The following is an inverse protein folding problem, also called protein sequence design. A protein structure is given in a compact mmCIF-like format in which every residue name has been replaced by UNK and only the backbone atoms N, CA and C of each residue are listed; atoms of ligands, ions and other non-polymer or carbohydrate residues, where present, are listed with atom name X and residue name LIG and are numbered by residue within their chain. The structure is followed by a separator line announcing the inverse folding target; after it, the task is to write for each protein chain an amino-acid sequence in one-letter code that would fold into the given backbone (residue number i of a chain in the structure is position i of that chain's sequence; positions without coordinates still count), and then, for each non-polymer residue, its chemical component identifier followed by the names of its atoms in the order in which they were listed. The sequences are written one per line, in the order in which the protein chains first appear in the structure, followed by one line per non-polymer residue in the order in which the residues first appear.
data_IF_491842706679
#
_entry.id   IF_491842706679
#
_cell.length_a   1.000
_cell.length_b   1.000
_cell.length_c   1.000
_cell.angle_alpha   90.00
_cell.angle_beta   90.00
_cell.angle_gamma   90.00
#
_symmetry.space_group_name_H-M   'P 1'
#
loop_
_entity.id
_entity.type
_entity.pdbx_description
1 polymer ?
#
# COMPACT_ATOMS: atom_id res chain seq x y z
N UNK A 1 -24.42 -19.36 13.84
CA UNK A 1 -24.56 -19.70 11.83
C UNK A 1 -25.98 -19.20 11.14
N UNK A 2 -25.92 -17.82 10.40
CA UNK A 2 -27.02 -17.85 9.54
C UNK A 2 -26.79 -18.41 8.27
N UNK A 3 -27.65 -18.83 7.39
CA UNK A 3 -27.11 -18.78 5.54
C UNK A 3 -27.64 -17.49 5.19
N UNK A 4 -26.65 -16.84 4.50
CA UNK A 4 -27.34 -16.19 3.05
C UNK A 4 -28.74 -15.88 2.53
N UNK A 5 -28.79 -17.19 1.84
CA UNK A 5 -29.76 -17.50 1.03
C UNK A 5 -31.22 -17.42 1.97
N UNK A 6 -31.41 -17.55 3.64
CA UNK A 6 -32.18 -17.49 4.62
C UNK A 6 -32.84 -16.02 4.25
N UNK A 7 -32.46 -14.86 3.85
CA UNK A 7 -32.47 -13.43 3.64
C UNK A 7 -32.52 -13.68 1.98
N UNK A 8 -32.63 -14.07 1.46
CA UNK A 8 -32.72 -13.84 -0.07
C UNK A 8 -31.72 -13.84 -0.95
N UNK A 9 -30.23 -13.85 -0.59
CA UNK A 9 -28.99 -14.17 -1.43
C UNK A 9 -28.78 -15.33 -2.24
N UNK A 10 -29.17 -14.91 -3.31
CA UNK A 10 -29.33 -15.82 -4.51
C UNK A 10 -28.69 -15.06 -5.69
N UNK A 11 -28.07 -16.55 -6.33
CA UNK A 11 -27.77 -16.10 -7.43
C UNK A 11 -28.59 -15.75 -8.76
N UNK A 12 -29.90 -15.97 -8.65
CA UNK A 12 -31.26 -15.59 -9.35
C UNK A 12 -32.04 -14.33 -8.68
N UNK A 13 -31.44 -13.41 -7.64
CA UNK A 13 -31.91 -12.50 -7.34
C UNK A 13 -31.22 -11.70 -8.31
N UNK A 14 -31.63 -10.15 -8.39
CA UNK A 14 -31.52 -9.21 -9.01
C UNK A 14 -30.19 -8.73 -8.09
N UNK A 15 -29.40 -7.80 -8.85
CA UNK A 15 -28.35 -7.14 -7.89
C UNK A 15 -28.50 -6.25 -7.18
N UNK A 16 -29.95 -5.77 -6.67
CA UNK A 16 -30.19 -4.67 -5.73
C UNK A 16 -31.26 -5.87 -4.54
N UNK A 17 -31.82 -6.74 -4.92
CA UNK A 17 -32.15 -7.70 -3.97
C UNK A 17 -31.43 -8.70 -3.42
N UNK A 18 -30.41 -9.02 -3.88
CA UNK A 18 -28.85 -9.56 -3.05
C UNK A 18 -28.19 -8.93 -2.22
N UNK A 19 -28.09 -7.37 -2.80
CA UNK A 19 -27.48 -6.28 -1.64
C UNK A 19 -28.22 -5.98 -0.41
N UNK A 20 -29.59 -5.89 -0.58
CA UNK A 20 -30.42 -5.82 0.35
C UNK A 20 -30.50 -7.22 1.21
N UNK A 21 -30.59 -8.55 0.84
CA UNK A 21 -30.63 -9.75 1.38
C UNK A 21 -29.23 -10.03 2.32
N UNK A 22 -28.20 -9.86 1.51
CA UNK A 22 -26.63 -9.81 1.90
C UNK A 22 -26.51 -8.43 3.13
N UNK A 23 -26.81 -7.32 3.21
CA UNK A 23 -26.78 -6.27 3.97
C UNK A 23 -27.69 -6.90 5.32
N UNK A 24 -28.89 -7.17 5.35
CA UNK A 24 -29.65 -7.90 6.30
C UNK A 24 -28.85 -8.97 6.85
N UNK A 25 -27.87 -10.39 6.08
CA UNK A 25 -27.57 -11.02 6.58
C UNK A 25 -26.18 -10.51 7.42
N UNK A 26 -25.61 -9.99 7.15
CA UNK A 26 -24.85 -8.79 7.74
C UNK A 26 -25.20 -8.53 8.98
N UNK A 27 -26.05 -7.26 9.04
CA UNK A 27 -26.76 -6.77 10.53
C UNK A 27 -26.98 -7.72 11.21
N UNK A 28 -26.86 -8.81 11.29
CA UNK A 28 -27.36 -9.94 12.46
C UNK A 28 -25.92 -10.19 13.17
N UNK A 29 -25.00 -10.22 12.46
CA UNK A 29 -23.07 -10.35 12.63
C UNK A 29 -23.05 -11.26 13.04
N UNK A 30 -21.80 -12.49 13.59
CA UNK A 30 -21.84 -13.69 13.82
C UNK A 30 -21.60 -14.46 12.54
N UNK A 31 -21.74 -15.76 12.40
CA UNK A 31 -21.03 -16.34 11.60
C UNK A 31 -22.02 -16.28 9.92
N UNK A 32 -21.69 -16.35 8.89
CA UNK A 32 -22.74 -16.00 7.75
C UNK A 32 -21.99 -16.87 6.59
N UNK A 33 -23.31 -17.47 6.04
CA UNK A 33 -22.91 -18.88 5.07
C UNK A 33 -23.20 -18.42 3.79
N UNK A 34 -22.30 -18.33 2.61
CA UNK A 34 -23.18 -18.08 1.31
C UNK A 34 -22.49 -19.86 0.78
N UNK A 35 -23.77 -20.17 0.69
CA UNK A 35 -23.75 -21.98 0.25
C UNK A 35 -24.83 -22.44 -0.48
N UNK A 36 -24.75 -21.69 -1.80
CA UNK A 36 -25.96 -22.00 -2.80
C UNK A 36 -25.07 -21.48 -4.39
N UNK A 37 -24.05 -22.42 -4.75
CA UNK A 37 -23.26 -22.40 -5.47
C UNK A 37 -23.64 -21.44 -7.01
N UNK A 38 -23.03 -20.67 -7.45
CA UNK A 38 -23.49 -19.75 -8.73
C UNK A 38 -22.68 -18.04 -8.38
N UNK A 39 -23.36 -16.99 -9.64
CA UNK A 39 -23.11 -15.91 -9.19
C UNK A 39 -23.88 -15.22 -9.04
N UNK A 40 -23.49 -14.52 -7.94
CA UNK A 40 -24.27 -13.30 -7.55
C UNK A 40 -23.80 -11.86 -8.05
N UNK A 41 -25.04 -11.61 -8.68
CA UNK A 41 -24.55 -9.81 -8.93
C UNK A 41 -25.09 -9.16 -7.66
N UNK A 42 -24.30 -8.29 -6.72
CA UNK A 42 -24.63 -7.70 -5.94
C UNK A 42 -24.20 -6.14 -6.92
N UNK A 43 -25.10 -4.86 -6.86
CA UNK A 43 -25.23 -3.85 -6.62
C UNK A 43 -24.42 -2.76 -5.78
N UNK A 44 -23.63 -1.78 -5.51
CA UNK A 44 -23.03 -1.09 -4.82
C UNK A 44 -22.39 -1.96 -3.46
N UNK A 45 -22.33 -1.08 -2.42
CA UNK A 45 -21.54 -1.39 -1.31
C UNK A 45 -22.30 -2.16 -0.06
N UNK A 46 -22.11 -3.25 0.50
CA UNK A 46 -22.34 -3.73 1.76
C UNK A 46 -21.58 -2.87 2.80
N UNK A 47 -22.41 -2.82 3.93
CA UNK A 47 -21.33 -2.71 5.08
C UNK A 47 -21.31 -3.97 6.07
N UNK A 48 -20.36 -4.47 6.57
CA UNK A 48 -19.71 -5.31 7.48
C UNK A 48 -19.37 -4.70 9.40
N UNK A 49 -19.78 -5.38 10.13
CA UNK A 49 -19.59 -4.74 11.45
C UNK A 49 -18.95 -5.49 12.17
N UNK A 50 -18.00 -5.14 13.20
CA UNK A 50 -17.23 -6.48 14.55
C UNK A 50 -18.44 -7.40 14.90
N UNK A 51 -17.51 -8.82 14.84
CA UNK A 51 -17.97 -9.54 15.14
C UNK A 51 -18.52 -10.88 14.41
N UNK A 52 -18.45 -10.44 12.90
CA UNK A 52 -18.57 -10.98 11.98
C UNK A 52 -17.59 -11.41 11.14
N UNK A 53 -18.17 -12.92 10.73
CA UNK A 53 -17.70 -13.97 9.75
C UNK A 53 -18.44 -14.25 8.31
N UNK A 54 -17.48 -13.75 7.17
CA UNK A 54 -18.54 -14.10 5.86
C UNK A 54 -17.69 -15.26 4.90
N UNK A 55 -18.40 -16.46 5.13
CA UNK A 55 -18.42 -17.28 4.38
C UNK A 55 -18.34 -17.46 3.43
N UNK A 56 -17.94 -17.53 1.92
CA UNK A 56 -17.90 -18.14 0.66
C UNK A 56 -17.88 -19.76 0.32
N UNK A 57 -18.75 -20.47 0.39
CA UNK A 57 -18.29 -21.91 -0.06
C UNK A 57 -18.25 -21.88 -1.64
N UNK A 58 -17.27 -22.80 -2.11
CA UNK A 58 -17.00 -23.05 -3.31
C UNK A 58 -18.28 -23.41 -4.57
N UNK A 59 -17.63 -22.40 -5.01
CA UNK A 59 -18.68 -22.41 -6.31
C UNK A 59 -19.31 -21.27 -6.41
N UNK A 60 -19.39 -20.73 -5.34
CA UNK A 60 -19.89 -18.96 -5.17
C UNK A 60 -18.51 -18.40 -5.63
N UNK A 61 -19.32 -16.99 -6.40
CA UNK A 61 -18.64 -16.19 -7.01
C UNK A 61 -19.81 -14.43 -6.59
N UNK A 62 -19.38 -13.19 -5.94
CA UNK A 62 -19.78 -12.40 -6.27
C UNK A 62 -19.64 -11.28 -7.63
N UNK A 63 -20.33 -10.88 -8.75
CA UNK A 63 -19.80 -9.99 -9.67
C UNK A 63 -20.50 -8.87 -9.53
N UNK A 64 -20.11 -8.10 -9.15
CA UNK A 64 -20.38 -6.28 -8.93
C UNK A 64 -21.60 -6.37 -10.34
N UNK A 65 -22.17 -5.33 -9.91
CA UNK A 65 -23.51 -4.95 -10.86
C UNK A 65 -22.97 -3.08 -10.93
N UNK A 66 -23.96 -3.12 -11.82
CA UNK A 66 -23.63 -1.50 -12.26
C UNK A 66 -25.43 -0.77 -11.55
N UNK A 67 -24.83 0.09 -10.41
CA UNK A 67 -26.49 0.58 -9.40
C UNK A 67 -27.00 1.73 -10.60
N UNK A 68 -28.44 2.08 -10.42
CA UNK A 68 -28.98 2.91 -11.55
C UNK A 68 -28.65 4.51 -11.08
N UNK A 69 -29.01 5.56 -11.73
CA UNK A 69 -28.15 6.82 -11.97
C UNK A 69 -28.68 7.38 -11.39
N UNK A 70 -27.91 7.71 -10.56
CA UNK A 70 -27.83 8.60 -8.93
C UNK A 70 -27.44 7.94 -8.01
N UNK A 71 -27.27 6.15 -7.77
CA UNK A 71 -27.09 5.79 -6.53
C UNK A 71 -25.34 5.61 -6.59
N UNK A 72 -24.84 5.54 -5.09
CA UNK A 72 -23.58 6.01 -5.46
C UNK A 72 -22.82 4.46 -4.65
N UNK A 73 -21.66 3.93 -5.72
CA UNK A 73 -21.02 2.87 -5.54
C UNK A 73 -19.45 2.71 -4.97
N UNK A 74 -19.08 2.48 -3.91
CA UNK A 74 -17.60 2.82 -3.42
C UNK A 74 -16.60 1.69 -3.52
N UNK A 75 -17.43 0.39 -3.90
CA UNK A 75 -17.01 -1.12 -3.43
C UNK A 75 -17.71 -1.92 -3.37
N UNK A 76 -17.74 -3.41 -3.36
CA UNK A 76 -18.33 -4.85 -2.58
C UNK A 76 -18.49 -3.94 -1.22
N UNK A 77 -17.49 -4.22 -0.40
CA UNK A 77 -17.38 -4.51 0.69
C UNK A 77 -16.77 -3.16 1.59
N UNK A 78 -17.50 -2.95 2.74
CA UNK A 78 -16.79 -1.89 3.43
C UNK A 78 -17.23 -2.22 5.23
N UNK A 79 -16.45 -2.04 6.27
CA UNK A 79 -16.64 -1.95 7.10
C UNK A 79 -17.26 -0.96 7.77
N UNK A 80 -18.12 -1.36 9.10
CA UNK A 80 -19.53 0.29 9.47
C UNK A 80 -18.63 1.42 10.11
N UNK A 81 -17.95 0.80 10.59
CA UNK A 81 -16.79 1.59 11.57
C UNK A 81 -16.34 2.63 10.65
N UNK A 82 -15.70 2.53 9.32
CA UNK A 82 -15.21 3.31 8.30
C UNK A 82 -15.81 4.84 8.40
N UNK A 83 -16.95 4.80 8.50
CA UNK A 83 -18.19 6.03 8.18
C UNK A 83 -18.32 6.70 9.22
N UNK A 84 -17.70 6.32 10.85
CA UNK A 84 -18.13 6.58 12.11
C UNK A 84 -16.62 7.26 12.87
N UNK A 85 -15.77 7.00 12.16
CA UNK A 85 -14.10 7.16 12.34
C UNK A 85 -14.02 5.77 13.88
N UNK A 86 -14.67 4.76 13.97
CA UNK A 86 -15.01 4.16 15.18
C UNK A 86 -14.06 2.95 14.88
N UNK A 87 -13.24 1.64 15.35
CA UNK A 87 -12.85 0.67 15.11
C UNK A 87 -14.01 -0.49 15.22
N UNK A 88 -14.31 -1.26 14.13
CA UNK A 88 -14.97 -2.54 14.07
C UNK A 88 -13.78 -3.43 14.29
N UNK A 89 -13.83 -4.40 15.02
CA UNK A 89 -13.49 -5.72 15.12
C UNK A 89 -13.84 -6.91 15.14
N UNK A 90 -12.72 -7.74 14.71
CA UNK A 90 -13.34 -9.54 14.81
C UNK A 90 -13.81 -10.13 13.48
N UNK A 91 -13.41 -9.13 12.27
CA UNK A 91 -14.04 -9.59 11.41
C UNK A 91 -13.33 -10.20 10.02
N UNK A 92 -13.91 -11.30 9.44
CA UNK A 92 -13.11 -12.46 8.56
C UNK A 92 -14.07 -12.47 7.39
N UNK A 93 -13.16 -12.78 6.55
CA UNK A 93 -14.06 -12.66 4.98
C UNK A 93 -13.26 -14.55 4.62
N UNK A 94 -14.03 -15.15 3.68
CA UNK A 94 -13.40 -16.43 3.32
C UNK A 94 -13.89 -17.00 2.18
N UNK A 95 -12.97 -17.41 1.05
CA UNK A 95 -13.47 -17.39 -0.12
C UNK A 95 -13.93 -17.28 -0.82
N UNK A 96 -13.78 -15.68 -0.65
CA UNK A 96 -14.30 -14.64 -1.75
C UNK A 96 -13.81 -14.82 -3.21
N UNK A 97 -14.39 -15.11 -4.13
CA UNK A 97 -14.13 -14.65 -5.35
C UNK A 97 -14.94 -13.81 -6.23
N UNK A 98 -14.11 -12.85 -6.09
CA UNK A 98 -14.78 -10.95 -6.89
C UNK A 98 -14.69 -10.78 -8.11
N UNK A 99 -15.35 -10.54 -8.83
CA UNK A 99 -15.35 -10.24 -10.16
C UNK A 99 -16.03 -8.64 -9.93
N UNK A 100 -14.80 -7.83 -10.92
CA UNK A 100 -15.52 -6.44 -10.91
C UNK A 100 -16.15 -6.21 -11.92
N UNK A 101 -16.29 -7.12 -12.79
CA UNK A 101 -17.25 -6.52 -14.15
C UNK A 101 -17.09 -5.63 -15.00
N UNK A 102 -15.77 -4.94 -14.93
CA UNK A 102 -15.14 -3.63 -15.67
C UNK A 102 -15.93 -2.05 -14.61
N UNK A 103 -16.68 -2.56 -13.61
CA UNK A 103 -16.68 -1.41 -12.35
C UNK A 103 -15.59 -1.00 -11.49
N UNK A 104 -15.75 -0.11 -12.00
CA UNK A 104 -14.00 0.57 -11.37
C UNK A 104 -14.25 2.00 -10.94
N UNK A 105 -14.28 2.67 -9.70
CA UNK A 105 -14.87 3.77 -9.35
C UNK A 105 -13.57 4.99 -8.99
N UNK A 106 -14.24 5.91 -9.42
CA UNK A 106 -13.27 6.99 -9.10
C UNK A 106 -13.20 8.40 -8.66
N UNK A 107 -14.67 8.70 -8.38
CA UNK A 107 -15.17 9.71 -8.01
C UNK A 107 -15.93 10.41 -7.19
N UNK A 108 -16.87 8.85 -6.22
CA UNK A 108 -17.77 8.59 -5.66
C UNK A 108 -17.59 8.48 -4.11
N UNK A 109 -16.13 8.53 -3.38
CA UNK A 109 -16.16 7.89 -2.24
C UNK A 109 -16.29 8.44 -1.50
N UNK A 110 -17.58 8.82 -0.52
CA UNK A 110 -18.00 9.55 1.11
C UNK A 110 -16.90 9.65 1.70
N UNK A 111 -15.83 8.69 1.70
CA UNK A 111 -14.28 8.52 2.37
C UNK A 111 -13.24 8.96 1.68
N UNK A 112 -12.90 10.48 1.59
CA UNK A 112 -12.24 10.82 1.15
C UNK A 112 -10.57 10.15 1.53
N UNK A 113 -10.36 9.45 -0.08
CA UNK A 113 -9.09 8.76 0.31
C UNK A 113 -8.84 7.25 0.42
N UNK A 114 -10.42 6.43 0.67
CA UNK A 114 -10.81 5.31 0.12
C UNK A 114 -11.66 5.39 -1.17
N UNK A 115 -10.42 4.09 -1.68
CA UNK A 115 -11.09 3.74 -3.67
C UNK A 115 -10.92 2.31 -3.57
N UNK A 116 -11.69 1.13 -2.77
CA UNK A 116 -11.11 -0.20 -3.04
C UNK A 116 -12.66 -0.86 -3.16
N UNK A 117 -11.98 -2.17 -4.02
CA UNK A 117 -13.14 -2.82 -4.11
C UNK A 117 -13.88 -3.43 -2.64
N UNK A 118 -12.75 -3.97 -1.66
CA UNK A 118 -13.17 -4.53 -0.44
C UNK A 118 -12.22 -3.67 0.63
N UNK A 119 -12.67 -2.95 0.86
CA UNK A 119 -11.85 -1.52 1.75
C UNK A 119 -12.71 -1.59 3.54
N UNK A 120 -11.20 -1.94 4.43
CA UNK A 120 -11.33 -1.49 6.04
C UNK A 120 -10.86 -0.04 6.25
N UNK A 121 -11.04 0.82 7.06
CA UNK A 121 -11.37 2.04 7.92
C UNK A 121 -11.29 1.79 9.20
N UNK A 122 -10.05 2.36 9.85
CA UNK A 122 -10.66 1.86 11.63
C UNK A 122 -11.44 0.33 11.98
N UNK A 123 -9.84 -0.45 11.50
CA UNK A 123 -10.45 -2.11 12.30
C UNK A 123 -9.30 -2.92 12.55
N UNK A 124 -9.58 -3.55 13.67
CA UNK A 124 -9.15 -4.22 14.32
C UNK A 124 -9.56 -5.84 14.05
N UNK A 125 -7.63 -6.95 13.86
CA UNK A 125 -8.35 -8.07 13.90
C UNK A 125 -8.96 -8.43 12.69
N UNK A 126 -8.59 -8.35 11.84
CA UNK A 126 -9.29 -8.66 10.63
C UNK A 126 -8.41 -9.86 9.97
N UNK A 127 -9.57 -10.69 8.86
CA UNK A 127 -8.77 -11.78 8.33
C UNK A 127 -9.54 -11.91 6.95
N UNK A 128 -8.83 -12.30 5.65
CA UNK A 128 -9.19 -12.28 4.72
C UNK A 128 -8.43 -13.50 4.05
N UNK A 129 -9.14 -14.66 3.67
CA UNK A 129 -8.36 -15.91 3.57
C UNK A 129 -9.24 -16.52 2.03
N UNK A 130 -8.15 -17.07 1.36
CA UNK A 130 -8.82 -17.70 0.17
C UNK A 130 -9.57 -16.63 -1.23
N UNK A 131 -8.66 -15.56 -1.17
CA UNK A 131 -9.34 -14.54 -1.99
C UNK A 131 -9.02 -14.65 -3.47
N UNK A 132 -10.18 -14.32 -4.21
CA UNK A 132 -9.55 -14.03 -5.71
C UNK A 132 -10.12 -13.18 -6.11
N UNK A 133 -9.58 -12.44 -7.31
CA UNK A 133 -10.15 -11.48 -7.86
C UNK A 133 -9.13 -11.22 -9.52
N UNK A 134 -9.78 -12.00 -10.77
CA UNK A 134 -9.03 -12.08 -11.77
C UNK A 134 -9.20 -10.71 -12.54
N UNK A 135 -10.39 -9.85 -12.97
CA UNK A 135 -9.88 -9.01 -13.86
C UNK A 135 -10.69 -7.42 -12.87
N UNK A 136 -9.42 -7.07 -12.18
CA UNK A 136 -9.08 -6.07 -11.47
C UNK A 136 -8.59 -5.00 -12.59
N UNK A 137 -9.78 -3.67 -12.33
CA UNK A 137 -9.82 -2.63 -12.90
C UNK A 137 -8.38 -1.56 -13.44
N UNK A 138 -8.59 -0.76 -13.44
CA UNK A 138 -6.87 0.10 -13.28
C UNK A 138 -7.16 1.71 -12.06
N UNK A 139 -7.84 1.45 -11.58
CA UNK A 139 -8.37 2.42 -10.50
C UNK A 139 -8.71 2.15 -9.26
N UNK A 140 -9.36 1.43 -8.93
CA UNK A 140 -10.05 1.47 -7.39
C UNK A 140 -9.07 0.17 -6.97
N UNK A 141 -8.24 0.25 -5.73
CA UNK A 141 -7.51 -0.89 -5.03
C UNK A 141 -8.76 -2.33 -4.88
N UNK A 142 -7.71 -3.17 -4.88
CA UNK A 142 -8.48 -5.00 -4.77
C UNK A 142 -9.23 -4.62 -3.25
N UNK A 143 -8.09 -4.72 -2.25
CA UNK A 143 -8.32 -4.39 -0.66
C UNK A 143 -7.11 -3.44 -0.29
N UNK A 144 -8.29 -1.77 0.21
CA UNK A 144 -7.35 -1.35 1.08
C UNK A 144 -7.82 -1.44 1.77
N UNK A 145 -6.61 -1.23 3.04
CA UNK A 145 -6.59 -1.23 4.80
C UNK A 145 -6.09 -0.15 5.48
N UNK A 146 -6.67 0.60 5.89
CA UNK A 146 -6.04 1.94 6.63
C UNK A 146 -6.67 2.13 8.14
N UNK A 147 -5.75 2.93 8.98
CA UNK A 147 -6.22 3.01 10.41
C UNK A 147 -6.50 1.49 11.26
N UNK A 148 -5.68 0.33 10.95
CA UNK A 148 -5.42 -0.73 11.49
C UNK A 148 -4.75 -1.57 12.72
N UNK A 149 -4.94 -2.30 12.95
CA UNK A 149 -4.46 -3.00 14.42
C UNK A 149 -4.76 -4.62 14.26
N UNK A 150 -3.66 -5.56 13.40
CA UNK A 150 -3.33 -6.75 13.52
C UNK A 150 -4.82 -7.12 12.29
N UNK A 151 -3.81 -7.18 10.88
CA UNK A 151 -4.50 -7.19 9.43
C UNK A 151 -3.63 -8.68 8.96
N UNK A 152 -4.62 -9.98 8.61
CA UNK A 152 -4.28 -11.25 8.44
C UNK A 152 -4.54 -11.52 7.06
N UNK A 153 -4.08 -11.26 5.93
CA UNK A 153 -4.51 -11.71 4.48
C UNK A 153 -3.59 -13.16 4.16
N UNK A 154 -4.79 -14.28 3.75
CA UNK A 154 -3.64 -15.42 3.21
C UNK A 154 -4.63 -16.26 1.61
N UNK A 155 -3.69 -16.40 1.19
CA UNK A 155 -4.30 -17.20 0.19
C UNK A 155 -4.89 -16.35 -1.23
N UNK A 156 -4.21 -15.47 -1.24
CA UNK A 156 -4.53 -14.35 -2.33
C UNK A 156 -3.76 -14.80 -3.85
N UNK A 157 -5.26 -14.54 -4.79
CA UNK A 157 -4.99 -14.60 -6.17
C UNK A 157 -5.29 -13.58 -6.80
N UNK A 158 -4.59 -12.12 -7.13
CA UNK A 158 -5.37 -11.19 -7.58
C UNK A 158 -4.93 -11.27 -9.44
N UNK A 159 -4.93 -10.75 -9.94
CA UNK A 159 -4.87 -10.35 -11.43
C UNK A 159 -5.42 -8.86 -12.19
N UNK A 160 -4.85 -7.99 -12.76
CA UNK A 160 -5.39 -6.36 -13.64
C UNK A 160 -4.66 -5.51 -13.41
N UNK A 161 -5.62 -4.33 -13.71
CA UNK A 161 -4.44 -3.19 -13.64
C UNK A 161 -4.13 -2.37 -12.53
N UNK A 162 -4.60 -2.24 -11.54
CA UNK A 162 -4.45 -1.55 -10.31
C UNK A 162 -3.78 -2.64 -9.17
N UNK A 163 -3.04 -2.14 -7.97
CA UNK A 163 -2.95 -2.72 -6.65
C UNK A 163 -3.49 -3.65 -5.79
N UNK A 164 -3.11 -4.83 -5.65
CA UNK A 164 -3.47 -5.79 -5.00
C UNK A 164 -4.26 -5.76 -3.00
N UNK A 165 -2.89 -5.05 -2.91
CA UNK A 165 -3.10 -4.76 -1.43
C UNK A 165 -2.57 -3.40 -1.15
N UNK A 166 -3.19 -2.30 -0.68
CA UNK A 166 -3.04 -1.31 -0.52
C UNK A 166 -3.56 -0.81 1.17
N UNK A 167 -2.20 -0.74 1.86
CA UNK A 167 -2.48 -0.62 2.79
C UNK A 167 -1.95 0.92 3.71
N UNK A 168 -2.91 1.87 4.19
CA UNK A 168 -2.45 2.97 5.27
C UNK A 168 -1.80 2.79 6.59
N UNK A 169 -1.84 3.53 7.20
CA UNK A 169 -1.29 3.79 8.39
C UNK A 169 -1.86 2.69 9.72
N UNK A 170 -1.03 1.59 9.93
CA UNK A 170 -1.43 0.85 10.91
C UNK A 170 -0.24 -0.09 11.69
N UNK A 171 -0.87 -1.22 12.18
CA UNK A 171 0.02 -1.82 12.94
C UNK A 171 0.17 -3.21 12.74
N UNK A 172 0.92 -4.28 12.88
CA UNK A 172 1.06 -5.91 13.35
C UNK A 172 -0.07 -6.32 11.98
N UNK A 173 0.56 -7.02 10.57
CA UNK A 173 0.35 -7.32 9.62
C UNK A 173 1.00 -8.57 9.43
N UNK A 174 0.01 -9.57 8.36
CA UNK A 174 0.63 -10.42 7.57
C UNK A 174 -0.03 -10.24 6.24
N UNK A 175 0.58 -10.65 4.80
CA UNK A 175 -0.06 -11.00 3.77
C UNK A 175 1.16 -12.25 3.64
N UNK A 176 0.41 -13.60 3.35
CA UNK A 176 0.88 -15.02 3.21
C UNK A 176 0.15 -15.76 1.92
N UNK A 177 1.20 -16.22 0.94
CA UNK A 177 1.14 -17.18 -0.20
C UNK A 177 -0.02 -16.10 -0.99
N UNK A 178 0.25 -15.20 -1.70
CA UNK A 178 0.11 -14.44 -2.70
C UNK A 178 0.26 -14.56 -3.88
N UNK A 179 -0.35 -14.68 -4.94
CA UNK A 179 0.00 -14.49 -6.62
C UNK A 179 -0.67 -13.47 -7.04
N UNK A 180 -0.01 -12.72 -7.58
CA UNK A 180 0.31 -11.54 -7.72
C UNK A 180 0.36 -11.42 -9.76
N UNK A 181 -0.96 -10.58 -10.32
CA UNK A 181 -0.42 -10.32 -11.39
C UNK A 181 -1.00 -9.11 -11.67
N UNK A 182 -0.45 -7.90 -11.28
CA UNK A 182 -1.08 -6.59 -10.87
C UNK A 182 0.05 -5.35 -12.68
N UNK A 183 -0.72 -4.69 -13.14
CA UNK A 183 0.01 -3.81 -13.47
C UNK A 183 0.77 -2.74 -12.82
N UNK A 184 -0.33 -2.31 -11.97
CA UNK A 184 0.44 -1.53 -10.50
C UNK A 184 1.22 -1.82 -9.71
N UNK A 185 1.24 -1.83 -8.27
CA UNK A 185 1.69 -2.41 -7.32
C UNK A 185 1.01 -3.69 -6.76
N UNK A 186 1.50 -4.81 -6.65
CA UNK A 186 1.43 -6.08 -5.67
C UNK A 186 0.84 -5.75 -4.42
N UNK A 187 1.85 -5.03 -4.00
CA UNK A 187 1.46 -4.34 -2.22
C UNK A 187 2.15 -3.06 -2.22
N UNK A 188 1.25 -2.44 -1.93
CA UNK A 188 1.32 -0.72 -1.38
C UNK A 188 1.30 -0.71 0.01
N UNK A 189 2.45 -0.31 0.27
CA UNK A 189 2.88 -0.06 2.10
C UNK A 189 2.67 1.97 2.05
N UNK A 190 1.87 2.46 1.84
CA UNK A 190 1.73 4.01 1.40
C UNK A 190 1.42 4.41 2.84
N UNK A 191 2.27 4.74 3.71
CA UNK A 191 2.31 5.57 4.65
C UNK A 191 1.79 6.65 5.05
N UNK A 192 2.16 7.62 3.54
CA UNK A 192 1.74 8.72 2.86
C UNK A 192 1.21 8.27 1.84
N UNK A 193 0.47 8.99 1.21
CA UNK A 193 -0.41 8.40 -0.57
C UNK A 193 -0.44 9.70 -1.30
N UNK A 194 -1.44 9.21 -2.18
CA UNK A 194 -1.97 10.69 -2.78
C UNK A 194 -3.20 11.15 -2.29
N UNK A 195 -4.28 12.50 -1.95
CA UNK A 195 -5.54 13.20 -1.60
C UNK A 195 -6.05 11.88 -2.05
N UNK A 196 -6.67 11.53 -2.92
CA UNK A 196 -7.34 10.40 -3.18
C UNK A 196 -6.86 8.79 -2.83
N UNK A 197 -5.84 9.03 -2.03
CA UNK A 197 -5.67 7.27 -2.31
C UNK A 197 -5.21 6.18 -0.87
N UNK A 198 -5.12 7.61 0.27
CA UNK A 198 -5.24 7.11 1.54
C UNK A 198 -6.16 7.90 2.52
N UNK A 199 -7.15 7.94 3.27
CA UNK A 199 -7.64 8.89 4.40
C UNK A 199 -7.04 9.30 5.32
N UNK A 200 -6.15 8.83 6.05
CA UNK A 200 -5.27 8.91 7.06
C UNK A 200 -3.89 8.75 6.78
N UNK A 201 -2.85 9.10 7.67
CA UNK A 201 -1.77 9.18 7.19
C UNK A 201 -1.20 8.95 8.94
N UNK A 202 0.22 7.87 8.86
CA UNK A 202 0.82 7.65 9.73
C UNK A 202 1.56 6.32 9.68
N UNK A 203 2.07 5.33 10.71
CA UNK A 203 3.50 4.48 10.06
C UNK A 203 2.99 3.43 9.48
N UNK A 204 3.46 2.58 9.13
CA UNK A 204 3.13 1.13 9.00
C UNK A 204 4.45 0.44 9.84
N UNK A 205 3.50 -0.64 10.26
CA UNK A 205 4.55 -1.47 11.47
C UNK A 205 4.42 -2.37 11.35
N UNK A 206 5.48 -3.39 11.92
CA UNK A 206 5.44 -4.35 12.24
C UNK A 206 4.74 -5.63 11.01
N UNK A 207 5.57 -5.65 9.96
CA UNK A 207 4.68 -6.52 9.43
C UNK A 207 5.55 -7.63 8.56
N UNK A 208 5.00 -8.92 8.40
CA UNK A 208 5.45 -10.16 7.86
C UNK A 208 4.89 -10.26 5.86
N UNK A 209 5.38 -10.10 5.42
CA UNK A 209 4.97 -10.71 3.78
C UNK A 209 5.50 -11.94 3.16
N UNK A 210 4.76 -12.72 3.36
CA UNK A 210 5.66 -13.97 3.20
C UNK A 210 5.14 -15.04 2.05
N UNK A 211 5.67 -16.02 1.07
CA UNK A 211 5.69 -16.98 0.01
C UNK A 211 4.53 -16.13 -1.28
N UNK A 212 5.03 -14.91 -1.48
CA UNK A 212 4.32 -14.22 -2.52
C UNK A 212 4.96 -14.48 -3.85
N UNK A 213 4.34 -14.22 -5.06
CA UNK A 213 4.65 -13.87 -6.34
C UNK A 213 4.29 -13.04 -7.17
N UNK A 214 5.13 -12.38 -7.45
CA UNK A 214 5.27 -11.32 -8.46
C UNK A 214 5.31 -11.87 -10.02
N UNK A 215 4.13 -12.58 -10.42
CA UNK A 215 3.76 -13.04 -11.70
C UNK A 215 4.20 -12.13 -12.69
N UNK A 216 3.95 -12.62 -13.93
CA UNK A 216 4.53 -11.60 -14.95
C UNK A 216 3.42 -11.26 -15.54
N UNK A 217 3.77 -9.81 -16.26
CA UNK A 217 2.38 -9.47 -16.77
C UNK A 217 3.48 -8.08 -18.13
N UNK A 218 2.37 -8.05 -19.05
CA UNK A 218 2.74 -7.80 -20.27
C UNK A 218 3.51 -6.03 -20.21
N UNK A 219 2.54 -5.69 -19.15
CA UNK A 219 3.42 -4.27 -19.10
C UNK A 219 2.67 -3.69 -17.45
N UNK A 220 3.75 -3.04 -17.08
CA UNK A 220 3.93 -2.40 -15.97
C UNK A 220 4.45 -0.97 -15.63
N UNK A 221 3.88 -0.51 -14.88
CA UNK A 221 4.52 1.17 -14.01
C UNK A 221 4.88 1.06 -12.62
N UNK A 222 4.22 0.01 -12.05
CA UNK A 222 4.39 -0.15 -10.32
C UNK A 222 5.69 -1.15 -9.88
N UNK A 223 5.89 -1.43 -8.56
CA UNK A 223 7.10 -2.20 -8.35
C UNK A 223 6.42 -3.85 -7.81
N UNK A 224 7.17 -4.58 -7.29
CA UNK A 224 6.69 -5.72 -6.50
C UNK A 224 6.06 -5.13 -4.75
N UNK A 225 7.05 -4.24 -4.71
CA UNK A 225 6.01 -3.49 -3.38
C UNK A 225 6.83 -1.66 -3.42
N UNK A 226 5.98 -1.23 -2.76
CA UNK A 226 5.86 0.63 -2.73
C UNK A 226 6.12 0.75 -1.47
N UNK A 227 6.77 1.62 -0.75
CA UNK A 227 6.75 1.72 0.59
C UNK A 227 6.75 3.72 0.38
N UNK A 228 5.83 4.16 0.73
CA UNK A 228 5.70 5.49 0.29
C UNK A 228 5.51 6.25 1.88
N UNK A 229 6.62 6.75 2.12
CA UNK A 229 7.08 7.79 3.21
C UNK A 229 6.60 9.08 3.20
N UNK A 230 6.19 10.40 4.19
CA UNK A 230 6.03 11.91 4.06
C UNK A 230 6.55 11.88 5.35
N UNK A 231 6.53 14.20 4.89
CA UNK A 231 6.90 14.53 6.33
C UNK A 231 5.80 16.05 5.88
N UNK A 232 5.70 16.23 6.62
CA UNK A 232 4.65 18.16 6.92
C UNK A 232 5.14 18.42 7.83
N UNK A 233 4.84 20.10 8.15
CA UNK A 233 4.97 21.09 9.38
C UNK A 233 3.49 21.93 9.48
N UNK A 234 3.52 22.31 10.31
CA UNK A 234 2.55 23.36 10.74
C UNK A 234 2.44 24.07 9.81
N UNK A 235 1.07 24.53 9.18
CA UNK A 235 0.50 25.80 8.41
C UNK A 235 0.87 26.85 8.90
N UNK A 236 1.72 27.66 7.88
CA UNK A 236 1.85 29.55 8.07
C UNK A 236 1.40 30.13 7.16
N UNK A 237 0.82 31.44 7.49
CA UNK A 237 0.50 32.37 6.06
C UNK A 237 1.35 32.35 5.30
N UNK A 238 1.01 32.45 4.35
CA UNK A 238 2.13 32.46 3.05
C UNK A 238 2.56 31.39 2.65
N UNK A 239 2.31 30.31 2.81
CA UNK A 239 3.01 28.83 2.91
C UNK A 239 2.42 28.53 1.51
N UNK A 240 3.96 28.17 0.53
CA UNK A 240 3.26 27.88 -0.54
C UNK A 240 2.56 25.92 -0.47
N UNK A 241 1.85 25.45 -1.30
CA UNK A 241 1.07 24.17 -1.29
C UNK A 241 0.23 23.77 -2.89
N UNK A 242 0.35 22.25 -2.89
CA UNK A 242 0.01 21.97 -4.07
C UNK A 242 -1.05 20.60 -3.44
N UNK A 243 -1.32 20.06 -4.63
CA UNK A 243 -2.17 18.84 -5.02
C UNK A 243 -1.07 18.06 -3.74
N UNK A 244 -2.36 17.09 -2.78
CA UNK A 244 -1.73 16.25 -1.52
C UNK A 244 -0.74 16.85 -0.53
N UNK A 245 -0.28 18.15 -0.37
CA UNK A 245 0.07 18.60 0.26
C UNK A 245 -0.55 18.42 2.01
N UNK A 246 -0.12 18.06 2.93
CA UNK A 246 0.04 17.64 4.41
C UNK A 246 0.27 18.84 4.93
N UNK A 247 -1.05 19.42 5.95
CA UNK A 247 -0.39 20.35 6.79
C UNK A 247 -0.72 20.54 8.68
N UNK A 248 -0.36 20.40 9.87
CA UNK A 248 -0.89 20.97 10.63
C UNK A 248 -1.36 21.66 11.04
N UNK A 249 -2.61 21.83 11.93
CA UNK A 249 -3.46 23.41 11.78
C UNK A 249 -4.57 22.82 12.93
N UNK A 250 -4.43 23.96 13.78
CA UNK A 250 -5.13 23.66 15.34
C UNK A 250 -5.35 22.55 16.18
N UNK A 251 -4.19 21.27 15.83
CA UNK A 251 -4.22 20.09 16.67
C UNK A 251 -5.04 19.13 15.87
N UNK A 252 -4.91 19.55 14.22
CA UNK A 252 -5.82 18.60 12.98
C UNK A 252 -4.36 18.57 12.10
N UNK A 253 -4.92 17.53 11.29
CA UNK A 253 -4.18 17.44 10.02
C UNK A 253 -5.37 17.86 8.66
N UNK A 254 -4.68 18.84 7.96
CA UNK A 254 -5.31 18.91 6.94
C UNK A 254 -4.72 18.16 5.25
N UNK A 255 -5.23 18.18 4.42
CA UNK A 255 -4.59 17.82 3.19
C UNK A 255 -5.26 18.52 1.76
N UNK A 256 -4.38 18.86 1.31
CA UNK A 256 -5.08 19.63 -0.24
C UNK A 256 -5.03 18.76 -1.33
N UNK A 257 -6.75 18.76 -1.26
CA UNK A 257 -7.09 18.24 -2.71
C UNK A 257 -7.56 18.74 -4.07
N UNK A 258 -6.76 18.81 -5.22
CA UNK A 258 -6.69 19.94 -6.28
C UNK A 258 -6.38 18.76 -7.38
N UNK A 259 -6.41 19.11 -8.72
CA UNK A 259 -6.20 18.26 -9.32
C UNK A 259 -5.18 18.03 -9.81
N UNK A 260 -4.50 17.28 -10.29
CA UNK A 260 -2.87 16.19 -10.15
C UNK A 260 -2.15 17.08 -11.39
N UNK A 261 -2.46 18.58 -11.76
CA UNK A 261 -1.66 19.12 -12.29
C UNK A 261 -0.55 20.01 -12.27
N UNK A 262 -0.37 19.75 -10.61
CA UNK A 262 1.43 20.30 -10.33
C UNK A 262 1.16 21.53 -9.82
N UNK A 263 0.11 22.42 -10.15
CA UNK A 263 0.17 23.35 -10.08
C UNK A 263 0.04 23.97 -8.40
N UNK A 264 0.82 25.10 -8.27
CA UNK A 264 1.26 25.43 -6.95
C UNK A 264 0.13 26.96 -6.25
N UNK A 265 -0.26 27.07 -5.09
CA UNK A 265 -1.34 28.18 -4.68
C UNK A 265 -0.33 28.69 -3.29
N UNK A 266 -0.68 29.88 -3.35
CA UNK A 266 -0.38 30.83 -1.48
C UNK A 266 -1.44 30.55 -0.64
N UNK A 267 -1.25 29.79 0.23
CA UNK A 267 -2.61 29.65 1.55
C UNK A 267 -2.07 30.64 2.54
N UNK A 268 -3.09 32.06 2.06
CA UNK A 268 -3.28 33.01 3.27
C UNK A 268 -3.86 32.50 4.43
N UNK A 269 -5.04 32.02 4.68
CA UNK A 269 -6.38 31.95 5.38
C UNK A 269 -6.07 30.42 5.95
N UNK A 270 -6.27 30.29 7.29
CA UNK A 270 -5.90 28.71 8.11
C UNK A 270 -7.06 27.93 8.09
N UNK A 271 -6.63 26.74 7.63
CA UNK A 271 -7.83 25.70 7.69
C UNK A 271 -8.05 25.57 9.28
N UNK A 272 -9.52 25.62 9.47
CA UNK A 272 -9.41 25.16 10.77
C UNK A 272 -11.38 24.75 10.99
N UNK A 273 -11.78 23.98 9.78
CA UNK A 273 -12.98 23.05 9.84
C UNK A 273 -12.52 21.70 10.65
N UNK A 274 -13.93 21.52 11.34
CA UNK A 274 -13.40 20.29 12.25
C UNK A 274 -14.00 18.92 11.04
N UNK A 275 -14.24 19.19 10.23
CA UNK A 275 -14.64 17.68 9.50
C UNK A 275 -14.87 18.35 7.59
N UNK A 276 -14.60 17.34 6.89
CA UNK A 276 -14.82 17.21 5.56
C UNK A 276 -14.21 17.89 4.78
N UNK A 277 -14.45 18.92 3.84
CA UNK A 277 -13.93 19.91 2.92
C UNK A 277 -14.28 21.31 3.04
N UNK A 278 -13.14 22.32 3.19
CA UNK A 278 -13.58 23.60 2.90
C UNK A 278 -12.51 23.94 1.58
N UNK A 279 -13.26 25.26 1.25
CA UNK A 279 -12.19 25.86 0.28
C UNK A 279 -12.12 26.87 0.70
N UNK A 280 -10.55 27.41 0.55
CA UNK A 280 -10.10 28.80 1.34
C UNK A 280 -8.74 29.15 0.17
N UNK A 281 -8.35 30.20 0.26
CA UNK A 281 -7.66 31.05 -1.02
C UNK A 281 -7.81 30.56 -2.41
N UNK A 282 -9.24 29.33 -2.85
CA UNK A 282 -9.11 28.77 -3.67
C UNK A 282 -8.88 27.16 -3.77
N UNK A 283 -8.09 27.10 -2.38
CA UNK A 283 -7.87 25.61 -2.05
C UNK A 283 -8.67 24.91 -0.98
N UNK A 284 -8.37 23.21 -1.74
CA UNK A 284 -9.65 22.88 -0.96
C UNK A 284 -9.16 22.15 -0.19
N UNK A 285 -9.18 22.08 0.54
CA UNK A 285 -9.03 21.57 2.18
C UNK A 285 -9.55 20.54 2.88
N UNK A 286 -9.22 19.50 3.05
CA UNK A 286 -10.09 18.44 3.37
C UNK A 286 -9.48 18.18 4.79
N UNK A 287 -10.05 17.81 6.06
CA UNK A 287 -9.40 17.46 7.06
C UNK A 287 -9.95 16.39 6.91
N UNK A 288 -8.16 15.44 7.44
CA UNK A 288 -7.98 14.19 7.30
C UNK A 288 -7.95 13.54 8.44
N UNK A 289 -7.68 13.86 9.63
CA UNK A 289 -6.80 13.39 11.11
C UNK A 289 -6.87 14.06 11.87
N UNK A 290 -7.57 14.50 13.57
CA UNK A 290 -7.37 15.06 14.45
C UNK A 290 -7.93 14.21 15.86
N UNK A 291 -7.12 12.68 15.74
CA UNK A 291 -6.53 11.90 16.43
C UNK A 291 -5.43 11.49 15.98
N UNK A 292 -4.36 11.16 16.99
CA UNK A 292 -2.97 10.87 16.66
C UNK A 292 -2.07 11.51 15.88
N UNK A 293 -2.82 13.25 15.82
CA UNK A 293 -2.32 13.76 14.94
C UNK A 293 -0.16 14.05 14.78
N UNK A 294 0.47 13.43 13.46
CA UNK A 294 1.37 13.52 13.16
C UNK A 294 2.20 14.19 12.33
N UNK A 295 3.68 14.31 12.16
CA UNK A 295 4.10 15.68 11.41
C UNK A 295 5.21 14.47 10.07
N UNK A 296 4.99 13.44 10.37
CA UNK A 296 5.83 12.24 9.51
C UNK A 296 5.18 10.91 9.45
N UNK A 297 5.33 10.47 8.60
CA UNK A 297 5.12 8.69 8.62
C UNK A 297 6.34 7.78 7.56
N UNK A 298 6.25 6.87 8.06
CA UNK A 298 6.81 5.68 6.73
C UNK A 298 6.75 4.06 6.97
N UNK A 299 7.75 3.44 6.90
CA UNK A 299 7.37 1.96 6.81
C UNK A 299 8.76 1.59 8.14
N UNK A 300 8.24 0.52 9.05
CA UNK A 300 9.05 0.08 10.12
C UNK A 300 9.15 -0.65 10.11
N UNK A 301 10.13 -2.31 10.44
CA UNK A 301 9.98 -3.34 11.62
C UNK A 301 9.26 -4.63 10.18
N UNK A 302 9.40 -4.77 9.33
CA UNK A 302 9.13 -5.17 8.30
C UNK A 302 10.00 -6.61 7.52
N UNK A 303 9.80 -7.48 7.34
CA UNK A 303 9.89 -9.28 6.95
C UNK A 303 9.45 -9.37 5.68
N UNK A 304 10.04 -9.31 4.18
CA UNK A 304 10.05 -10.09 3.74
C UNK A 304 10.06 -11.51 3.35
N UNK A 305 9.26 -12.84 3.10
CA UNK A 305 10.37 -13.55 3.08
C UNK A 305 9.98 -14.32 1.80
N UNK A 306 10.73 -15.37 1.31
CA UNK A 306 10.41 -16.22 0.21
C UNK A 306 9.42 -15.48 -0.78
N UNK A 307 10.06 -14.80 -1.55
CA UNK A 307 9.21 -13.70 -2.41
C UNK A 307 10.01 -14.48 -3.86
N UNK A 308 9.01 -14.06 -4.76
CA UNK A 308 9.32 -14.50 -6.41
C UNK A 308 8.86 -13.54 -7.11
N UNK A 309 10.27 -13.20 -7.54
CA UNK A 309 10.06 -12.09 -8.68
C UNK A 309 10.22 -12.73 -9.99
N UNK A 310 8.98 -12.63 -10.85
CA UNK A 310 8.53 -13.43 -11.94
C UNK A 310 8.88 -12.42 -13.19
N UNK A 311 7.97 -11.47 -12.76
CA UNK A 311 8.09 -9.79 -14.05
C UNK A 311 9.05 -9.73 -13.97
N UNK A 312 9.64 -8.64 -15.24
CA UNK A 312 10.72 -8.06 -15.03
C UNK A 312 10.30 -6.63 -14.71
N UNK A 313 10.84 -5.85 -13.57
CA UNK A 313 10.57 -4.53 -12.79
C UNK A 313 12.07 -3.67 -12.94
N UNK A 314 11.82 -2.54 -13.22
CA UNK A 314 12.84 -2.02 -12.89
C UNK A 314 12.88 -1.66 -11.74
N UNK A 315 12.24 -1.27 -10.69
CA UNK A 315 12.36 -1.23 -9.29
C UNK A 315 11.08 -2.50 -8.33
N UNK A 316 11.98 -3.33 -7.98
CA UNK A 316 11.62 -4.19 -6.60
C UNK A 316 10.81 -3.51 -5.02
N UNK A 317 12.13 -3.62 -4.68
CA UNK A 317 11.82 -2.89 -3.54
C UNK A 317 11.57 -1.44 -3.35
N UNK A 318 10.63 -0.47 -3.80
CA UNK A 318 10.79 0.86 -3.79
C UNK A 318 10.56 2.20 -2.38
N UNK A 319 11.85 2.65 -1.76
CA UNK A 319 11.45 3.66 -0.40
C UNK A 319 11.35 4.95 -0.83
N UNK A 320 10.16 5.46 -1.23
CA UNK A 320 9.57 6.70 -1.55
C UNK A 320 9.35 7.42 -1.35
N UNK A 321 10.01 8.97 -1.35
CA UNK A 321 8.99 10.10 -1.40
C UNK A 321 8.49 10.15 -2.79
N UNK A 322 7.21 11.13 -2.78
CA UNK A 322 6.56 11.50 -4.52
C UNK A 322 6.92 13.02 -4.29
N UNK A 323 7.53 13.75 -5.55
CA UNK A 323 7.74 15.15 -6.00
C UNK A 323 7.44 15.30 -7.28
N UNK A 324 6.08 14.86 -7.60
CA UNK A 324 5.44 14.92 -9.12
C UNK A 324 4.12 15.79 -9.08
N UNK A 325 3.25 15.91 -10.01
CA UNK A 325 1.90 16.41 -10.10
C UNK A 325 1.40 15.69 -9.42
N UNK A 326 1.10 14.47 -8.94
CA UNK A 326 0.16 14.04 -8.39
C UNK A 326 0.38 13.89 -6.70
N UNK A 327 1.79 14.02 -6.76
CA UNK A 327 2.16 14.30 -4.88
C UNK A 327 3.19 14.53 -4.62
N UNK A 328 3.40 15.58 -3.47
CA UNK A 328 4.00 16.05 -2.79
C UNK A 328 4.73 15.33 -1.32
N UNK A 329 5.35 14.28 -1.09
CA UNK A 329 5.26 13.09 0.05
C UNK A 329 6.04 14.42 1.52
N UNK A 330 7.18 15.51 0.23
CA UNK A 330 8.02 15.84 1.87
C UNK A 330 7.48 17.34 1.71
N UNK A 331 7.20 18.05 2.85
CA UNK A 331 7.43 19.85 2.67
C UNK A 331 8.98 20.00 2.78
N UNK A 332 9.76 20.77 2.51
CA UNK A 332 10.90 21.44 2.64
C UNK A 332 10.91 22.03 4.10
N UNK A 333 11.99 21.26 4.62
CA UNK A 333 12.44 21.40 5.92
C UNK A 333 11.63 20.63 6.75
N UNK A 334 10.58 20.25 6.57
CA UNK A 334 9.68 19.19 7.41
C UNK A 334 10.96 17.69 8.32
N UNK A 335 10.68 17.93 9.18
CA UNK A 335 11.57 16.07 9.68
C UNK A 335 10.99 14.82 9.02
N UNK A 336 11.87 14.56 8.54
CA UNK A 336 11.76 13.70 7.47
C UNK A 336 11.83 12.26 7.93
N UNK A 337 11.30 11.43 7.63
CA UNK A 337 10.90 10.23 8.30
C UNK A 337 12.27 9.19 8.19
N UNK A 338 13.00 8.43 8.74
CA UNK A 338 13.34 7.15 8.52
C UNK A 338 12.65 6.18 8.16
N UNK A 339 12.93 5.43 7.42
CA UNK A 339 12.44 4.02 7.00
C UNK A 339 12.88 3.71 7.80
N UNK A 340 12.74 1.86 8.37
CA UNK A 340 14.17 1.49 9.17
C UNK A 340 13.71 -0.23 9.64
N UNK A 341 14.62 -1.29 9.39
CA UNK A 341 14.34 -2.20 10.19
C UNK A 341 13.89 -3.45 9.05
N UNK A 342 14.16 -2.94 7.90
CA UNK A 342 13.42 -4.05 6.89
C UNK A 342 14.38 -5.26 6.56
N UNK A 343 13.83 -6.32 6.19
CA UNK A 343 14.34 -7.68 6.05
C UNK A 343 13.78 -8.34 5.20
N UNK A 344 14.54 -8.54 4.02
CA UNK A 344 14.47 -9.23 2.53
C UNK A 344 15.11 -10.76 2.55
N UNK A 345 14.60 -11.61 2.88
CA UNK A 345 15.26 -12.79 3.32
C UNK A 345 14.28 -13.93 2.15
N UNK A 346 15.43 -14.29 1.58
CA UNK A 346 15.35 -15.78 0.20
C UNK A 346 14.21 -14.87 -1.03
N UNK A 347 14.58 -14.19 -1.49
CA UNK A 347 14.04 -13.55 -2.48
C UNK A 347 14.97 -14.64 -3.95
N UNK A 348 14.20 -15.20 -4.75
CA UNK A 348 14.13 -15.48 -5.78
C UNK A 348 13.67 -14.54 -7.45
N UNK A 349 14.86 -14.86 -7.94
CA UNK A 349 14.47 -13.39 -9.35
C UNK A 349 14.36 -14.46 -10.59
N UNK A 350 13.34 -14.80 -11.26
CA UNK A 350 13.26 -15.42 -12.23
C UNK A 350 13.57 -14.92 -13.96
N UNK A 351 13.34 -13.50 -13.70
CA UNK A 351 13.33 -12.21 -14.60
C UNK A 351 14.06 -11.13 -14.47
N UNK A 352 14.66 -10.03 -15.29
CA UNK A 352 15.73 -9.28 -14.93
C UNK A 352 14.83 -7.91 -14.07
N UNK A 353 15.49 -8.21 -13.25
CA UNK A 353 15.32 -6.43 -11.86
C UNK A 353 16.54 -5.58 -11.89
N UNK A 354 16.08 -4.76 -12.50
CA UNK A 354 17.08 -3.96 -12.30
C UNK A 354 17.89 -3.06 -11.21
N UNK A 355 16.95 -2.46 -10.43
CA UNK A 355 16.95 -2.10 -9.10
C UNK A 355 16.31 -3.09 -8.14
N UNK A 356 17.10 -3.96 -7.46
CA UNK A 356 16.59 -4.83 -6.41
C UNK A 356 15.78 -3.47 -5.05
N UNK A 357 16.55 -2.67 -4.76
CA UNK A 357 16.09 -1.59 -4.01
C UNK A 357 16.70 0.02 -4.47
N UNK A 358 15.76 0.68 -4.57
CA UNK A 358 15.65 2.06 -4.86
C UNK A 358 15.07 2.65 -3.81
N UNK A 359 15.89 3.77 -3.27
CA UNK A 359 15.87 4.46 -1.64
C UNK A 359 15.79 6.29 -2.53
N UNK A 360 14.55 6.50 -2.20
CA UNK A 360 14.44 8.56 -2.23
C UNK A 360 14.41 9.00 -0.87
N UNK A 361 13.81 8.25 0.03
CA UNK A 361 13.58 8.82 1.42
C UNK A 361 15.01 8.37 2.73
N UNK A 362 14.92 8.74 3.42
CA UNK A 362 15.77 8.62 4.28
C UNK A 362 15.60 6.95 4.92
N UNK A 363 16.74 6.29 5.03
CA UNK A 363 16.12 4.36 5.13
C UNK A 363 17.44 4.34 5.95
N UNK A 364 17.00 3.17 7.29
CA UNK A 364 18.40 2.50 7.45
C UNK A 364 17.95 1.22 7.87
N UNK A 365 18.94 0.51 8.12
CA UNK A 365 18.46 -1.16 9.04
C UNK A 365 18.12 -1.60 8.04
N UNK A 366 19.12 -1.95 6.70
CA UNK A 366 18.53 -3.04 5.39
C UNK A 366 18.41 -4.63 6.00
N UNK A 367 18.16 -5.48 6.06
CA UNK A 367 18.81 -6.82 5.38
C UNK A 367 19.06 -7.31 4.48
N UNK A 368 19.76 -8.08 3.84
CA UNK A 368 19.24 -8.54 2.82
C UNK A 368 20.06 -10.46 3.04
N UNK A 369 18.80 -11.08 3.38
CA UNK A 369 19.28 -12.52 3.89
C UNK A 369 19.38 -13.62 2.77
N UNK A 370 19.73 -14.61 2.17
CA UNK A 370 19.78 -15.27 1.08
C UNK A 370 19.56 -15.01 -0.05
N UNK A 371 19.53 -13.85 -0.34
CA UNK A 371 19.22 -13.08 -1.36
C UNK A 371 19.91 -13.52 -2.61
N UNK A 372 19.46 -13.79 -4.29
CA UNK A 372 20.31 -14.07 -5.19
C UNK A 372 19.96 -12.67 -6.14
N UNK A 373 21.37 -11.83 -6.28
CA UNK A 373 21.69 -10.62 -7.15
C UNK A 373 21.72 -11.46 -8.48
N UNK A 374 21.16 -11.26 -9.06
CA UNK A 374 21.83 -11.74 -10.90
C UNK A 374 22.64 -10.12 -11.21
N UNK A 375 21.46 -9.28 -11.77
CA UNK A 375 22.31 -8.12 -12.51
C UNK A 375 21.67 -6.99 -11.29
N UNK A 376 20.46 -7.49 -10.20
CA UNK A 376 20.14 -6.17 -9.61
C UNK A 376 20.75 -5.28 -8.91
N UNK A 377 20.34 -4.28 -9.11
CA UNK A 377 21.78 -3.13 -7.98
C UNK A 377 20.87 -2.13 -7.09
N UNK A 378 21.45 -2.16 -5.89
CA UNK A 378 20.93 -1.64 -5.02
C UNK A 378 21.34 0.03 -4.85
N UNK A 379 20.69 1.41 -4.73
CA UNK A 379 20.03 2.53 -4.65
C UNK A 379 19.56 3.07 -3.48
N UNK A 380 20.50 4.38 -3.27
CA UNK A 380 20.21 5.00 -1.92
C UNK A 380 20.49 6.69 -3.07
N UNK A 381 19.56 6.86 -3.64
CA UNK A 381 19.13 8.58 -4.08
C UNK A 381 19.02 9.81 -2.96
N UNK A 382 18.67 10.90 -3.94
CA UNK A 382 18.74 11.99 -3.44
C UNK A 382 17.62 12.21 -4.15
N UNK A 383 16.38 12.59 -3.01
CA UNK A 383 14.93 12.90 -4.06
C UNK A 383 15.44 14.49 -4.39
N UNK A 384 15.95 15.80 -4.00
CA UNK A 384 16.68 16.74 -4.45
C UNK A 384 15.54 18.12 -3.73
N UNK A 385 14.71 18.03 -2.73
CA UNK A 385 13.96 19.04 -1.97
C UNK A 385 15.11 19.35 -1.09
N UNK A 386 14.97 20.43 -0.68
CA UNK A 386 16.11 21.21 0.32
C UNK A 386 15.14 20.60 2.34
N UNK A 387 16.12 20.58 2.69
CA UNK A 387 15.38 20.07 4.06
C UNK A 387 15.84 18.67 4.29
N UNK A 388 15.65 17.83 3.57
CA UNK A 388 15.96 16.79 3.56
C UNK A 388 17.54 15.74 4.80
N UNK A 389 17.18 15.76 5.59
CA UNK A 389 18.20 15.03 6.44
C UNK A 389 18.25 13.43 6.04
N UNK A 390 19.43 13.02 5.34
CA UNK A 390 19.60 11.32 5.62
C UNK A 390 20.92 11.57 5.93
N UNK A 391 20.31 10.16 7.32
CA UNK A 391 21.28 9.76 7.55
C UNK A 391 22.20 8.43 6.72
N UNK A 392 23.23 7.73 7.69
CA UNK A 392 23.75 6.67 6.70
C UNK A 392 22.82 5.65 6.60
N UNK A 393 22.57 5.07 5.44
CA UNK A 393 22.13 3.67 5.86
C UNK A 393 22.83 2.79 6.20
N UNK A 394 22.60 1.75 7.19
CA UNK A 394 23.14 0.97 7.41
C UNK A 394 22.49 0.06 6.53
N UNK A 395 23.58 -1.16 5.99
CA UNK A 395 22.73 -2.48 5.29
C UNK A 395 23.56 -3.60 5.82
N UNK A 396 22.84 -4.66 5.77
CA UNK A 396 23.96 -6.26 5.81
C UNK A 396 23.19 -6.95 5.09
N UNK A 397 24.07 -8.07 4.34
CA UNK A 397 23.88 -8.90 3.36
C UNK A 397 24.56 -10.18 3.56
N UNK A 398 23.60 -11.46 4.01
CA UNK A 398 23.87 -12.53 4.92
C UNK A 398 23.50 -13.45 3.66
N UNK A 399 24.37 -14.32 3.29
CA UNK A 399 24.19 -15.76 2.37
C UNK A 399 23.69 -14.79 1.13
N UNK A 400 24.29 -14.15 0.63
CA UNK A 400 23.73 -13.47 -0.40
C UNK A 400 24.84 -13.90 -1.97
N UNK A 401 23.84 -14.00 -3.01
CA UNK A 401 24.60 -14.93 -3.49
C UNK A 401 24.90 -13.97 -5.34
N UNK A 402 26.16 -13.44 -5.95
CA UNK A 402 26.10 -12.38 -6.25
C UNK A 402 26.43 -12.91 -7.80
N UNK A 403 25.61 -13.20 -8.52
CA UNK A 403 25.78 -14.14 -10.08
C UNK A 403 26.03 -13.03 -11.07
N UNK A 404 26.13 -11.90 -11.10
CA UNK A 404 26.44 -10.91 -12.45
C UNK A 404 26.84 -9.46 -11.99
N UNK A 405 26.51 -8.87 -12.98
CA UNK A 405 27.79 -7.04 -12.66
C UNK A 405 26.28 -6.21 -11.61
N UNK A 406 27.07 -6.57 -10.30
CA UNK A 406 25.85 -6.04 -9.08
C UNK A 406 26.52 -4.55 -9.10
N UNK A 407 25.90 -3.52 -8.25
CA UNK A 407 26.39 -2.59 -8.24
C UNK A 407 25.53 -1.87 -6.82
N UNK A 408 26.08 -1.37 -5.50
CA UNK A 408 25.56 -0.22 -4.78
C UNK A 408 26.21 0.87 -4.80
N UNK A 409 24.73 1.95 -4.81
CA UNK A 409 25.63 3.70 -4.56
C UNK A 409 24.88 4.29 -3.70
N UNK A 410 25.01 5.21 -2.95
CA UNK A 410 24.89 6.17 -2.71
C UNK A 410 24.95 7.92 -3.34
N UNK A 411 24.14 8.20 -4.08
CA UNK A 411 24.00 9.67 -4.12
C UNK A 411 24.10 10.87 -3.48
N UNK A 412 24.65 11.98 -3.92
CA UNK A 412 24.88 13.29 -3.49
C UNK A 412 24.34 13.45 -1.97
N UNK A 413 25.00 13.15 -1.23
CA UNK A 413 24.37 13.71 0.45
C UNK A 413 24.19 12.83 0.71
N UNK A 414 24.20 11.36 0.14
CA UNK A 414 23.84 10.23 1.05
C UNK A 414 25.20 9.13 1.54
N UNK A 415 24.99 8.87 2.31
CA UNK A 415 26.01 7.91 3.06
C UNK A 415 25.20 6.21 2.96
N UNK A 416 26.03 5.39 2.70
CA UNK A 416 25.98 3.94 2.96
C UNK A 416 27.21 3.24 3.56
N UNK A 417 26.34 2.03 4.68
CA UNK A 417 27.57 1.74 5.49
C UNK A 417 26.80 -0.24 5.32
N UNK A 418 28.17 -0.84 4.41
CA UNK A 418 27.71 -2.05 4.19
C UNK A 418 28.44 -3.18 4.65
N UNK A 419 27.69 -4.12 4.98
CA UNK A 419 28.42 -5.40 5.56
C UNK A 419 27.86 -6.58 4.96
N UNK A 420 29.33 -7.46 4.54
CA UNK A 420 28.88 -8.29 3.81
C UNK A 420 29.16 -9.82 4.35
N UNK A 421 28.28 -11.07 4.43
CA UNK A 421 29.13 -11.76 5.61
C UNK A 421 28.30 -13.43 5.05
N UNK A 422 29.42 -14.67 5.06
CA UNK A 422 28.61 -16.30 4.80
C UNK A 422 28.03 -16.04 3.02
N UNK A 423 28.81 -14.94 2.14
CA UNK A 423 27.79 -14.67 1.20
C UNK A 423 28.92 -15.24 -0.44
N UNK A 424 28.51 -15.55 -1.37
CA UNK A 424 29.25 -16.02 -2.29
C UNK A 424 29.49 -15.08 -3.86
N UNK A 425 30.24 -15.32 -4.00
CA UNK A 425 30.54 -14.49 -5.21
C UNK A 425 30.85 -15.54 -6.56
N UNK A 426 30.10 -15.49 -7.44
CA UNK A 426 30.62 -16.66 -8.60
C UNK A 426 31.57 -15.97 -9.79
N UNK A 427 32.23 -16.65 -10.31
CA UNK A 427 33.30 -16.45 -11.34
C UNK A 427 32.94 -15.90 -12.07
N UNK A 428 33.49 -14.51 -12.78
CA UNK A 428 32.73 -13.80 -13.68
C UNK A 428 32.35 -12.38 -13.31
N UNK A 429 31.44 -12.49 -12.00
CA UNK A 429 30.27 -12.12 -11.61
C UNK A 429 31.23 -10.46 -10.74
N UNK A 430 30.50 -9.02 -10.41
CA UNK A 430 31.42 -8.63 -10.31
C UNK A 430 30.35 -7.80 -8.84
N UNK A 431 31.05 -6.85 -8.25
CA UNK A 431 30.39 -6.13 -6.54
C UNK A 431 31.04 -4.68 -7.30
N UNK A 432 30.31 -3.77 -7.36
CA UNK A 432 30.82 -2.33 -7.53
C UNK A 432 30.36 -1.19 -6.25
N UNK A 433 30.69 -0.59 -5.75
CA UNK A 433 30.88 0.53 -4.90
C UNK A 433 30.62 2.09 -5.83
N UNK A 434 29.82 2.67 -5.76
CA UNK A 434 29.92 4.40 -6.19
C UNK A 434 29.54 5.33 -4.91
N UNK A 435 30.05 6.31 -5.32
CA UNK A 435 29.85 7.60 -4.31
C UNK A 435 29.80 6.78 -2.93
N UNK A 436 29.85 7.46 -1.70
CA UNK A 436 30.03 7.83 -0.59
C UNK A 436 29.60 6.69 0.31
N UNK A 437 30.32 5.02 -0.34
CA UNK A 437 29.42 3.65 0.37
C UNK A 437 30.84 3.38 0.91
N UNK A 438 30.54 3.36 2.06
CA UNK A 438 31.60 2.48 3.01
C UNK A 438 31.37 1.06 3.00
N UNK A 439 32.50 0.19 3.24
CA UNK A 439 32.65 -0.91 3.81
C UNK A 439 33.34 -1.60 4.67
N UNK A 440 32.01 -1.96 5.20
CA UNK A 440 32.70 -1.90 7.34
C UNK A 440 33.10 -3.70 7.24
N UNK A 441 32.26 -4.37 6.39
CA UNK A 441 33.02 -5.85 6.51
C UNK A 441 32.53 -6.47 5.39
N UNK A 442 33.52 -7.14 4.60
CA UNK A 442 32.82 -8.14 3.34
C UNK A 442 34.37 -9.57 3.26
N UNK A 443 33.34 -10.71 2.72
CA UNK A 443 34.04 -11.69 2.87
C UNK A 443 33.94 -12.15 1.16
N UNK A 444 33.81 -11.28 0.52
CA UNK A 444 33.97 -11.39 -1.25
C UNK A 444 34.94 -9.92 -1.45
N UNK A 445 35.45 -9.76 -2.49
CA UNK A 445 35.88 -8.59 -3.23
C UNK A 445 35.12 -7.76 -3.28
N UNK A 446 35.07 -6.40 -3.07
CA UNK A 446 34.12 -5.38 -3.75
C UNK A 446 34.67 -4.25 -4.49
N UNK A 447 34.69 -3.21 -5.45
CA UNK A 447 35.55 -3.06 -6.36
C UNK A 447 34.92 -1.57 -6.18
N UNK A 448 35.98 -0.79 -6.33
CA UNK A 448 35.35 0.98 -6.77
C UNK A 448 34.89 0.99 -8.49
N UNK A 449 33.62 1.41 -8.61
CA UNK A 449 33.62 2.67 -10.11
C UNK A 449 34.93 3.15 -10.56
N UNK A 450 34.74 3.31 -11.86
CA UNK A 450 35.95 3.46 -12.63
C UNK A 450 35.09 5.10 -12.54
#
# INVERSE_FOLDING_TARGET
MVYARDYGFLPSASAYENREALQRALDCGGEITVDVAGIYDVGGTVLIGSNTRLAFAEGTAVRRAALGEGQHDEGFIMNRGAYTRKYDENIEISGLQLITNGIDNIHDSKIVGMNAHVGFFYIKHLKIIDFECLDLGKHSYCIQICTFEDAYLENLKIEGGKDAVHFGTGRDFVIRNGAFRTYDDPIALNANDYATANPHMGWIENGLIENCSDLDQPETTGYFVRMLGGAWCDWKSGMTVRNSDTVVSCGRMYRVLMPADGKEYISVTKPTHAAGKETLDGIDWVMIQDENVCYNCGCRNIHFKNIKLCKHRPIAFSFHFDNDNYSHSYYPYADAPVQENITIENVEMENDVDWLIWSTTPVTGIKLINVELKNAAIRFGNRGVPGIVYPPVEISMAGTRFEGKNFISAGEGRRAEVSISDSHMREGAAFVKKGNVEIMKSDIAVNDAE
#
